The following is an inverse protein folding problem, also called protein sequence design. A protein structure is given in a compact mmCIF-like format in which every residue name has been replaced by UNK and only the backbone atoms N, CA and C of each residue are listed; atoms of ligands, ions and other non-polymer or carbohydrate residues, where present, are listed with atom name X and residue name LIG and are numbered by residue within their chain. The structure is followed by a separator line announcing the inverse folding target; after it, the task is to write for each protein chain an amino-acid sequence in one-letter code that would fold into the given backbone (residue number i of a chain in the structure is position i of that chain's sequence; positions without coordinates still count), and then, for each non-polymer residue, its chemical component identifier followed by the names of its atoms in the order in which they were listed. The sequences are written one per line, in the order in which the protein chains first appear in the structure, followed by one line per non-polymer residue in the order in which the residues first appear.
data_IF_860881497085
#
_entry.id   IF_860881497085
#
_cell.length_a   1.000
_cell.length_b   1.000
_cell.length_c   1.000
_cell.angle_alpha   90.00
_cell.angle_beta   90.00
_cell.angle_gamma   90.00
#
_symmetry.space_group_name_H-M   'P 1'
#
loop_
_entity.id
_entity.type
_entity.pdbx_description
1 polymer ?
#
# COMPACT_ATOMS: atom_id res chain seq x y z
N UNK A 1 -3.38 4.76 -16.72
CA UNK A 1 -2.32 4.59 -16.59
C UNK A 1 -1.88 4.19 -15.33
N UNK A 2 -1.77 2.84 -14.66
CA UNK A 2 -1.53 2.58 -13.74
C UNK A 2 0.39 2.91 -13.37
N UNK A 3 0.52 3.93 -11.94
CA UNK A 3 1.30 4.16 -12.01
C UNK A 3 2.77 2.75 -11.20
N UNK A 4 1.92 2.00 -11.30
CA UNK A 4 2.92 0.81 -10.77
C UNK A 4 3.35 -0.09 -12.11
N UNK A 5 3.14 0.07 -13.38
CA UNK A 5 3.00 -0.23 -14.46
C UNK A 5 4.34 0.76 -15.78
N UNK A 6 4.36 2.22 -14.84
CA UNK A 6 5.77 2.87 -16.28
C UNK A 6 6.63 2.08 -16.33
N UNK A 7 6.44 1.98 -17.90
CA UNK A 7 8.01 1.18 -18.80
C UNK A 7 9.20 1.93 -18.28
N UNK A 8 8.92 3.03 -18.27
CA UNK A 8 10.36 4.02 -17.46
C UNK A 8 10.98 3.47 -16.23
N UNK A 9 10.28 3.21 -15.23
CA UNK A 9 10.87 2.47 -14.18
C UNK A 9 11.43 1.29 -14.16
N UNK A 10 12.78 1.54 -13.52
CA UNK A 10 13.34 -0.11 -14.07
C UNK A 10 13.21 -0.92 -13.11
N UNK A 11 12.34 -0.53 -12.03
CA UNK A 11 12.18 -1.73 -10.71
C UNK A 11 11.05 -2.83 -11.52
N UNK A 12 11.24 -4.00 -11.26
CA UNK A 12 9.96 -5.03 -11.51
C UNK A 12 8.77 -4.76 -11.00
N UNK A 13 7.53 -4.97 -11.95
CA UNK A 13 6.23 -4.33 -11.11
C UNK A 13 6.16 -5.41 -10.09
N UNK A 14 4.76 -4.26 -9.39
CA UNK A 14 4.31 -4.61 -7.91
C UNK A 14 3.48 -5.87 -8.64
N UNK A 15 3.54 -7.05 -7.33
CA UNK A 15 2.35 -8.17 -8.15
C UNK A 15 1.31 -7.41 -7.75
N UNK A 16 0.40 -8.16 -8.22
CA UNK A 16 -1.12 -7.46 -7.83
C UNK A 16 -1.78 -7.47 -6.95
N UNK A 17 -1.32 -8.48 -6.25
CA UNK A 17 -2.03 -8.23 -4.33
C UNK A 17 -1.49 -7.03 -3.59
N UNK A 18 0.02 -6.78 -4.08
CA UNK A 18 0.70 -5.36 -3.59
C UNK A 18 -0.10 -4.11 -3.79
N UNK A 19 -0.44 -4.12 -5.09
CA UNK A 19 -1.34 -2.91 -5.81
C UNK A 19 -2.45 -3.12 -5.14
N UNK A 20 -2.92 -4.27 -5.02
CA UNK A 20 -4.13 -3.91 -4.38
C UNK A 20 -4.30 -3.96 -2.95
N UNK A 21 -3.41 -4.33 -2.35
CA UNK A 21 -3.16 -3.59 -0.43
C UNK A 21 -2.81 -2.19 -0.65
N UNK A 22 -2.07 -1.32 -1.68
CA UNK A 22 -1.99 -0.53 -1.67
C UNK A 22 -3.15 0.76 -1.87
N UNK A 23 -4.10 -0.09 -2.84
CA UNK A 23 -5.58 0.52 -3.24
C UNK A 23 -6.34 0.42 -1.74
N UNK A 24 -6.24 -0.25 -1.33
CA UNK A 24 -6.82 -0.59 -0.22
C UNK A 24 -6.29 0.53 1.25
N UNK A 25 -5.47 0.85 1.46
CA UNK A 25 -4.51 1.55 2.21
C UNK A 25 -4.91 3.07 1.68
N UNK A 26 -4.85 3.44 0.35
CA UNK A 26 -5.47 4.82 -0.25
C UNK A 26 -6.94 4.84 -0.05
N UNK A 27 -7.70 4.31 -0.17
CA UNK A 27 -9.01 4.36 0.23
C UNK A 27 -9.53 4.11 1.57
N UNK A 28 -8.82 4.11 2.24
CA UNK A 28 -9.12 4.25 3.97
C UNK A 28 -8.45 5.52 3.99
N UNK A 29 -7.36 5.98 3.70
CA UNK A 29 -6.73 7.35 3.81
C UNK A 29 -7.83 8.11 3.27
N UNK A 30 -8.05 8.40 2.32
CA UNK A 30 -8.71 9.00 1.32
C UNK A 30 -10.57 9.89 2.40
N UNK A 31 -10.33 8.57 3.62
CA UNK A 31 -11.38 8.53 4.41
C UNK A 31 -10.86 9.34 5.49
N UNK A 32 -11.87 9.72 6.43
CA UNK A 32 -11.49 10.44 7.78
C UNK A 32 -10.07 9.98 8.41
N UNK A 33 -8.96 9.33 8.01
CA UNK A 33 -7.78 8.83 8.48
C UNK A 33 -7.03 9.29 7.87
N UNK A 34 -5.98 9.49 7.71
CA UNK A 34 -4.46 10.12 6.47
C UNK A 34 -3.69 8.82 7.53
N UNK A 35 -3.74 8.30 8.44
CA UNK A 35 -2.43 7.99 8.97
C UNK A 35 -2.98 6.80 9.67
N UNK A 36 -2.91 5.15 9.45
CA UNK A 36 -2.66 4.34 10.24
C UNK A 36 -1.20 3.56 11.30
N UNK A 37 -1.93 2.92 12.41
CA UNK A 37 -0.18 2.04 12.90
C UNK A 37 -0.45 1.16 12.07
N UNK A 38 0.84 -0.09 11.56
CA UNK A 38 1.31 -1.12 11.05
C UNK A 38 0.11 -2.51 11.46
N UNK A 39 -0.09 -2.14 13.07
CA UNK A 39 -1.38 -2.79 12.96
C UNK A 39 -2.52 -3.21 12.50
N UNK A 40 -2.72 -1.82 12.35
CA UNK A 40 -4.41 -1.03 11.97
C UNK A 40 -4.10 -1.40 10.29
N UNK A 41 -2.92 -0.87 9.47
CA UNK A 41 -2.78 -1.42 7.93
C UNK A 41 -2.93 -3.02 7.62
N UNK A 42 -2.59 -3.66 8.78
CA UNK A 42 -2.77 -5.19 8.21
C UNK A 42 -4.23 -5.80 8.21
N UNK A 43 -4.57 -5.19 9.93
CA UNK A 43 -5.95 -5.65 10.04
C UNK A 43 -6.82 -4.75 8.68
N UNK A 44 -6.64 -3.89 8.07
CA UNK A 44 -7.06 -3.29 6.66
C UNK A 44 -7.53 -4.32 5.71
N UNK A 45 -5.95 -4.81 5.58
CA UNK A 45 -5.75 -5.87 4.73
C UNK A 45 -6.10 -7.06 5.06
N UNK A 46 -6.12 -7.44 6.27
CA UNK A 46 -7.07 -8.64 6.32
C UNK A 46 -8.15 -9.02 6.34
N UNK A 47 -8.75 -7.60 6.54
CA UNK A 47 -10.33 -7.96 6.32
C UNK A 47 -10.68 -7.35 5.04
N UNK A 48 -9.93 -7.03 4.02
CA UNK A 48 -10.29 -6.98 2.62
C UNK A 48 -10.54 -8.08 2.06
N UNK A 49 -11.60 -8.66 1.66
CA UNK A 49 -11.99 -9.82 0.79
C UNK A 49 -11.31 -9.95 -0.45
N UNK A 50 -10.63 -9.06 -1.28
CA UNK A 50 -9.75 -8.78 -2.92
C UNK A 50 -8.22 -9.14 -1.97
N UNK A 51 -7.66 -9.09 -0.74
CA UNK A 51 -6.67 -9.22 -0.10
C UNK A 51 -6.54 -10.68 0.40
N UNK A 52 -6.99 -11.62 -0.18
CA UNK A 52 -6.91 -12.98 0.30
C UNK A 52 -5.92 -13.55 1.12
N UNK A 53 -5.99 -13.61 2.35
CA UNK A 53 -4.22 -14.03 3.48
C UNK A 53 -4.56 -15.35 3.50
N UNK A 54 -4.73 -16.18 2.17
CA UNK A 54 -4.02 -17.45 2.16
C UNK A 54 -3.04 -17.69 1.55
N UNK A 55 -2.94 -16.66 0.80
CA UNK A 55 -1.40 -15.90 -0.58
C UNK A 55 -0.97 -14.95 -0.29
N UNK A 56 -1.45 -13.90 0.25
CA UNK A 56 -1.14 -12.53 0.17
C UNK A 56 -0.40 -11.56 1.92
N UNK A 57 0.97 -11.98 2.15
CA UNK A 57 1.13 -11.82 3.16
C UNK A 57 1.25 -10.29 3.61
N UNK A 58 0.33 -9.65 4.64
CA UNK A 58 -0.04 -7.98 4.55
C UNK A 58 1.39 -7.37 5.54
N UNK A 59 2.11 -8.03 6.48
CA UNK A 59 3.26 -7.52 6.51
C UNK A 59 4.50 -7.43 4.94
N UNK A 60 4.24 -8.11 4.51
CA UNK A 60 5.49 -7.87 2.85
C UNK A 60 5.02 -7.09 2.04
N UNK A 61 3.62 -7.25 1.80
CA UNK A 61 2.70 -5.78 1.15
C UNK A 61 3.07 -4.51 1.48
N UNK A 62 3.03 -4.43 3.14
CA UNK A 62 3.44 -3.27 3.72
C UNK A 62 4.65 -2.75 3.62
N UNK A 63 5.84 -3.73 3.60
CA UNK A 63 7.25 -3.08 3.56
C UNK A 63 7.60 -3.41 2.09
N UNK A 64 6.97 -4.16 1.18
CA UNK A 64 7.23 -3.70 0.00
C UNK A 64 6.79 -1.92 -0.58
N UNK A 65 5.64 -2.12 -0.37
CA UNK A 65 5.12 -0.31 -0.18
C UNK A 65 5.98 0.66 0.35
N UNK A 66 6.36 0.65 1.57
CA UNK A 66 7.57 1.23 2.04
C UNK A 66 8.63 1.40 1.38
N UNK A 67 9.34 0.12 0.62
CA UNK A 67 10.73 0.21 0.26
C UNK A 67 10.51 0.88 -1.12
N UNK A 68 9.38 0.83 -2.05
CA UNK A 68 9.17 1.58 -3.33
C UNK A 68 9.20 2.85 -2.92
N UNK A 69 8.30 3.56 -1.40
CA UNK A 69 8.04 4.91 -1.28
C UNK A 69 6.16 5.57 -2.04
N UNK A 70 5.83 4.44 -1.98
CA UNK A 70 4.54 4.87 -1.89
C UNK A 70 3.76 4.69 -0.50
N UNK A 71 4.39 4.10 0.67
CA UNK A 71 4.05 4.47 2.09
C UNK A 71 5.51 5.22 2.70
N UNK A 72 4.95 5.76 3.20
CA UNK A 72 6.54 6.61 4.50
C UNK A 72 5.77 6.05 6.11
N UNK A 73 6.52 5.89 6.87
CA UNK A 73 6.64 6.06 8.67
C UNK A 73 6.71 7.00 8.83
N UNK A 74 6.23 7.79 9.42
CA UNK A 74 6.29 8.97 10.72
C UNK A 74 5.60 9.01 11.65
N UNK A 75 6.59 8.80 12.48
CA UNK A 75 6.25 9.13 14.04
C UNK A 75 6.10 7.90 14.86
N UNK A 76 5.58 6.80 14.10
CA UNK A 76 5.20 5.48 13.82
C UNK A 76 4.47 4.98 13.29
N UNK A 77 3.11 5.87 12.64
CA UNK A 77 2.21 5.93 12.25
C UNK A 77 2.38 5.43 10.44
N UNK A 78 1.92 4.55 9.54
CA UNK A 78 2.08 4.54 8.10
C UNK A 78 1.09 5.89 7.33
N UNK A 79 1.93 6.09 6.72
CA UNK A 79 0.74 7.05 5.57
C UNK A 79 1.02 6.94 4.23
N UNK A 80 0.70 7.14 3.07
CA UNK A 80 0.54 6.96 2.20
C UNK A 80 1.24 7.91 1.41
N UNK A 81 1.82 7.62 0.76
CA UNK A 81 2.87 9.50 -0.01
C UNK A 81 1.71 9.85 -1.01
N UNK A 82 1.04 11.08 -0.58
CA UNK A 82 0.10 11.47 -1.99
C UNK A 82 0.72 12.02 -2.80
N UNK A 83 1.15 10.87 -4.14
CA UNK A 83 1.70 11.15 -5.44
C UNK A 83 1.22 12.32 -6.24
N UNK A 84 1.20 13.26 -6.02
CA UNK A 84 0.54 14.74 -6.77
C UNK A 84 2.24 14.24 -7.62
N UNK A 85 1.30 13.56 -8.53
CA UNK A 85 1.84 13.08 -10.48
C UNK A 85 1.30 14.84 -10.87
N UNK A 86 2.02 16.04 -10.91
CA UNK A 86 1.67 17.25 -11.66
C UNK A 86 2.08 16.51 -13.17
#
# INVERSE_FOLDING_TARGET
MSPFSDPTDPRPPLPEWVQEAYRILVDAADGPRAEFTYGEAYALLDAAETFSPEHSDSEYAVERLLSRGYLYEANGTLRVTETTFE
#
